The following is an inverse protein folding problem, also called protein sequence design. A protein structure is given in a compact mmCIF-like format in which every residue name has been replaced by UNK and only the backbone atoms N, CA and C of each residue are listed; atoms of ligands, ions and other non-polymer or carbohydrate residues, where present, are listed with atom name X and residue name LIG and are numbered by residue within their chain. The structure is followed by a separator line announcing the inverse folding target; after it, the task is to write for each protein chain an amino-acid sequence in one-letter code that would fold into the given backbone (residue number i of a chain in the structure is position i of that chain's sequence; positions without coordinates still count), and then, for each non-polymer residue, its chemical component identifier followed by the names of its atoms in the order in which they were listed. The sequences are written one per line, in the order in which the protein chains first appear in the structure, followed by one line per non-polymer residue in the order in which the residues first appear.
data_IF_530601894697
#
_entry.id   IF_530601894697
#
_cell.length_a   1.000
_cell.length_b   1.000
_cell.length_c   1.000
_cell.angle_alpha   90.00
_cell.angle_beta   90.00
_cell.angle_gamma   90.00
#
_symmetry.space_group_name_H-M   'P 1'
#
loop_
_entity.id
_entity.type
_entity.pdbx_description
1 polymer ?
#
# COMPACT_ATOMS: atom_id res chain seq x y z
N UNK A 1 -18.09 15.34 -6.27
CA UNK A 1 -17.41 16.68 -5.42
C UNK A 1 -15.56 15.66 -4.90
N UNK A 2 -16.12 14.85 -3.69
CA UNK A 2 -14.80 14.17 -3.52
C UNK A 2 -14.30 12.74 -3.97
N UNK A 3 -15.01 12.56 -4.97
CA UNK A 3 -13.64 11.80 -5.61
C UNK A 3 -13.40 12.29 -6.72
N UNK A 4 -13.85 13.43 -7.34
CA UNK A 4 -12.74 14.46 -7.90
C UNK A 4 -11.33 14.97 -7.32
N UNK A 5 -11.69 15.11 -5.94
CA UNK A 5 -10.45 15.64 -4.79
C UNK A 5 -9.63 14.54 -4.85
N UNK A 6 -10.03 13.23 -4.21
CA UNK A 6 -9.46 12.47 -4.45
C UNK A 6 -8.81 12.11 -5.76
N UNK A 7 -9.00 12.28 -7.08
CA UNK A 7 -8.42 12.12 -8.36
C UNK A 7 -7.26 12.87 -8.59
N UNK A 8 -7.46 14.77 -8.06
CA UNK A 8 -6.99 15.80 -8.09
C UNK A 8 -5.61 16.08 -7.33
N UNK A 9 -5.78 14.92 -6.05
CA UNK A 9 -4.61 14.75 -4.89
C UNK A 9 -3.45 14.01 -6.03
N UNK A 10 -4.30 12.69 -6.38
CA UNK A 10 -3.53 11.43 -6.91
C UNK A 10 -2.92 12.36 -8.69
N UNK A 11 -3.10 13.00 -9.37
CA UNK A 11 -2.63 13.29 -10.20
C UNK A 11 -1.55 14.34 -10.26
N UNK A 12 -1.93 15.04 -8.95
CA UNK A 12 -0.50 16.06 -8.53
C UNK A 12 0.55 15.38 -7.65
N UNK A 13 0.21 14.18 -7.32
CA UNK A 13 1.06 13.49 -7.19
C UNK A 13 2.15 13.03 -8.47
N UNK A 14 1.33 12.53 -9.44
CA UNK A 14 2.17 11.98 -10.76
C UNK A 14 2.67 12.96 -11.59
N UNK A 15 2.27 14.35 -11.47
CA UNK A 15 2.34 15.52 -12.04
C UNK A 15 3.91 15.76 -11.33
N UNK A 16 4.18 15.72 -10.11
CA UNK A 16 5.39 15.72 -9.33
C UNK A 16 6.36 14.51 -9.76
N UNK A 17 6.08 13.12 -9.82
CA UNK A 17 7.05 12.59 -10.37
C UNK A 17 7.33 12.75 -11.81
N UNK A 18 7.00 13.08 -12.42
CA UNK A 18 6.88 13.37 -13.86
C UNK A 18 7.85 14.85 -13.70
N UNK A 19 7.66 15.99 -13.19
CA UNK A 19 8.82 16.81 -12.82
C UNK A 19 9.73 16.85 -12.66
N UNK A 20 9.83 15.53 -11.20
CA UNK A 20 11.20 15.62 -10.66
C UNK A 20 12.03 14.20 -10.68
N UNK A 21 11.85 13.08 -12.15
CA UNK A 21 12.04 12.01 -12.29
C UNK A 21 13.55 11.75 -12.24
N UNK A 22 14.32 13.37 -11.66
CA UNK A 22 16.39 12.76 -11.36
C UNK A 22 16.62 13.02 -10.37
N UNK A 23 15.42 13.39 -9.19
CA UNK A 23 15.00 13.78 -7.86
C UNK A 23 15.11 12.22 -6.59
N UNK A 24 15.48 12.02 -5.48
CA UNK A 24 15.14 11.62 -4.56
C UNK A 24 13.52 11.51 -4.53
N UNK A 25 12.78 10.56 -5.10
CA UNK A 25 11.25 10.69 -4.91
C UNK A 25 11.15 9.48 -3.84
N UNK A 26 11.34 9.75 -2.29
CA UNK A 26 10.76 9.66 -1.03
C UNK A 26 9.48 9.48 -0.88
N UNK A 27 9.20 8.29 -0.21
CA UNK A 27 7.71 7.65 0.29
C UNK A 27 7.09 9.19 0.82
N UNK A 28 7.92 9.29 2.03
CA UNK A 28 7.70 11.15 2.68
C UNK A 28 7.09 11.92 1.37
N UNK A 29 8.27 12.46 0.84
CA UNK A 29 8.03 13.23 0.27
C UNK A 29 6.53 13.61 -0.97
N UNK A 30 6.65 12.06 -1.14
CA UNK A 30 5.10 12.35 -2.49
C UNK A 30 3.94 12.06 -1.30
N UNK A 31 4.22 11.96 -0.32
CA UNK A 31 2.82 11.69 0.96
C UNK A 31 2.62 13.41 1.28
N UNK A 32 3.81 14.05 1.31
CA UNK A 32 3.70 15.59 1.35
C UNK A 32 2.84 16.25 0.11
N UNK A 33 3.12 15.90 -0.95
CA UNK A 33 2.49 16.21 -1.75
C UNK A 33 1.05 15.59 -2.53
N UNK A 34 0.35 14.71 -1.69
CA UNK A 34 -0.45 14.37 -1.88
C UNK A 34 -1.59 14.82 -1.32
N UNK A 35 -1.15 15.42 -0.07
CA UNK A 35 -2.47 15.82 0.97
C UNK A 35 -2.90 14.93 2.37
N UNK A 36 -2.33 13.31 1.61
CA UNK A 36 -2.96 12.50 2.58
C UNK A 36 -1.97 12.00 3.67
N UNK A 37 -2.79 11.44 4.39
CA UNK A 37 -2.01 11.04 5.49
C UNK A 37 -1.04 9.99 5.21
N UNK A 38 0.37 10.12 5.86
CA UNK A 38 1.61 8.78 5.25
C UNK A 38 1.25 7.48 5.40
N UNK A 39 0.52 7.34 6.69
CA UNK A 39 -0.29 5.79 6.15
C UNK A 39 -1.38 5.36 5.39
N UNK A 40 -2.05 6.15 5.18
CA UNK A 40 -2.74 5.93 3.73
C UNK A 40 -2.49 6.02 2.49
N UNK A 41 -1.20 7.48 1.91
CA UNK A 41 -1.72 7.74 1.15
C UNK A 41 -0.67 6.83 0.03
N UNK A 42 -0.10 6.24 0.30
CA UNK A 42 0.44 4.85 -0.42
C UNK A 42 -0.62 3.89 -1.00
N UNK A 43 -1.39 3.77 -0.18
CA UNK A 43 -2.32 2.45 -0.42
C UNK A 43 -3.31 2.87 -1.34
N UNK A 44 -4.34 4.45 -0.99
CA UNK A 44 -5.04 4.87 -2.18
C UNK A 44 -4.29 5.01 -3.42
N UNK A 45 -3.20 5.14 -3.52
CA UNK A 45 -1.87 5.59 -4.60
C UNK A 45 -2.65 4.43 -5.71
N UNK A 46 -2.22 3.17 -4.98
CA UNK A 46 -1.85 2.09 -5.22
C UNK A 46 -3.54 1.52 -5.42
N UNK A 47 -4.25 1.44 -5.07
CA UNK A 47 -5.85 1.19 -4.82
C UNK A 47 -6.45 1.65 -6.48
N UNK A 48 -6.31 2.74 -6.46
CA UNK A 48 -6.87 3.91 -7.37
C UNK A 48 -6.08 4.04 -9.03
N UNK A 49 -4.85 3.79 -8.56
CA UNK A 49 -4.07 3.96 -9.91
C UNK A 49 -3.77 2.56 -10.28
N UNK A 50 -3.92 1.11 -9.66
CA UNK A 50 -3.32 0.58 -9.96
C UNK A 50 -1.93 -0.61 -10.18
N UNK A 51 -1.06 0.50 -9.67
CA UNK A 51 0.27 0.56 -9.59
C UNK A 51 1.05 0.89 -8.30
N UNK A 52 1.69 0.82 -7.85
CA UNK A 52 2.65 1.74 -6.90
C UNK A 52 3.57 2.88 -7.41
N UNK A 53 3.49 4.00 -6.32
CA UNK A 53 4.52 4.90 -6.78
C UNK A 53 6.12 4.86 -7.07
N UNK A 54 6.39 3.90 -6.80
CA UNK A 54 7.76 3.26 -7.24
C UNK A 54 7.75 2.45 -8.44
N UNK A 55 6.62 2.19 -8.87
CA UNK A 55 5.99 1.28 -9.96
C UNK A 55 5.85 2.41 -11.01
N UNK A 56 5.03 3.59 -10.72
CA UNK A 56 5.02 5.03 -11.60
C UNK A 56 6.39 5.15 -11.94
N UNK A 57 7.14 6.17 -11.00
CA UNK A 57 8.34 5.87 -11.05
C UNK A 57 9.20 5.75 -12.21
N UNK A 58 9.50 4.13 -11.51
CA UNK A 58 9.92 3.60 -12.51
C UNK A 58 9.38 3.46 -14.08
N UNK A 59 8.35 3.72 -14.63
CA UNK A 59 7.47 3.34 -15.75
C UNK A 59 7.92 4.42 -16.78
N UNK A 60 7.48 5.90 -15.98
CA UNK A 60 8.23 7.00 -16.07
C UNK A 60 9.37 7.20 -16.69
N UNK A 61 10.51 6.59 -15.43
CA UNK A 61 11.94 6.62 -16.08
C UNK A 61 12.37 5.80 -17.26
N UNK A 62 11.44 4.52 -17.79
CA UNK A 62 12.00 4.02 -18.65
C UNK A 62 11.57 4.33 -20.06
N UNK A 63 10.08 5.32 -19.65
CA UNK A 63 9.57 5.97 -20.86
C UNK A 63 10.25 7.09 -21.57
N UNK A 64 10.83 8.15 -20.96
CA UNK A 64 12.02 8.81 -20.54
C UNK A 64 13.46 7.98 -21.62
N UNK A 65 13.97 7.38 -20.99
CA UNK A 65 14.26 6.42 -21.65
C UNK A 65 14.37 6.20 -22.99
N UNK A 66 13.64 5.27 -22.89
CA UNK A 66 12.76 5.07 -24.46
C UNK A 66 12.74 6.45 -25.54
N UNK A 67 12.54 7.43 -25.25
CA UNK A 67 12.74 8.50 -26.02
C UNK A 67 13.99 9.24 -25.99
N UNK A 68 15.13 8.73 -25.21
CA UNK A 68 16.01 9.17 -25.42
C UNK A 68 16.79 8.12 -26.10
N UNK A 69 16.70 6.90 -26.39
CA UNK A 69 17.25 5.99 -27.20
C UNK A 69 16.91 6.57 -28.71
N UNK A 70 15.71 6.84 -28.84
CA UNK A 70 15.30 6.97 -30.13
C UNK A 70 15.96 8.85 -30.50
N UNK A 71 15.65 9.40 -30.27
CA UNK A 71 16.64 10.60 -30.43
C UNK A 71 17.65 11.06 -30.49
N UNK A 72 18.59 10.23 -29.48
CA UNK A 72 19.97 10.04 -29.29
C UNK A 72 21.11 8.73 -29.52
N UNK A 73 22.05 9.37 -29.89
CA UNK A 73 23.25 7.97 -30.21
C UNK A 73 24.26 8.02 -28.70
N UNK A 74 23.34 8.29 -27.71
CA UNK A 74 24.42 8.15 -26.27
C UNK A 74 24.31 7.18 -25.90
N UNK A 75 25.85 6.55 -25.55
CA UNK A 75 26.14 5.53 -24.68
C UNK A 75 24.95 5.16 -23.93
N UNK A 76 24.65 3.65 -23.76
CA UNK A 76 23.75 3.05 -23.00
C UNK A 76 24.09 3.01 -21.69
N UNK A 77 25.45 3.35 -20.91
CA UNK A 77 25.69 3.75 -20.01
C UNK A 77 24.78 4.90 -19.14
N UNK A 78 25.01 6.04 -20.22
CA UNK A 78 24.57 7.84 -19.29
C UNK A 78 23.24 7.28 -19.90
N UNK A 79 22.39 6.68 -20.52
CA UNK A 79 20.80 6.60 -20.86
C UNK A 79 20.05 5.98 -19.49
N UNK A 80 20.94 4.61 -19.00
CA UNK A 80 20.96 4.28 -17.94
C UNK A 80 20.84 4.66 -16.72
N UNK A 81 21.97 6.10 -16.36
CA UNK A 81 22.10 6.40 -15.26
C UNK A 81 21.52 7.57 -15.20
N UNK A 82 20.74 8.04 -16.01
CA UNK A 82 19.56 9.02 -16.44
C UNK A 82 18.06 8.76 -16.17
N UNK A 83 17.72 7.60 -16.31
CA UNK A 83 16.81 6.49 -16.21
C UNK A 83 16.96 6.25 -14.62
N UNK A 84 17.70 6.45 -13.75
CA UNK A 84 17.96 5.44 -12.18
C UNK A 84 18.52 4.54 -11.96
N UNK A 85 19.24 3.91 -13.10
CA UNK A 85 19.46 2.56 -12.77
C UNK A 85 21.26 2.61 -12.50
N UNK A 86 22.19 1.98 -11.62
CA UNK A 86 22.90 1.85 -11.00
C UNK A 86 24.07 1.24 -12.31
N UNK A 87 23.08 0.08 -13.21
CA UNK A 87 24.29 -0.27 -14.11
C UNK A 87 23.43 -0.46 -15.80
N UNK A 88 24.09 -0.77 -16.80
CA UNK A 88 23.29 -0.63 -18.15
C UNK A 88 22.62 -1.66 -18.25
N UNK A 89 23.00 -3.02 -17.64
CA UNK A 89 22.59 -4.30 -17.24
C UNK A 89 21.27 -4.09 -16.36
N UNK A 90 21.22 -3.90 -15.43
CA UNK A 90 20.34 -3.54 -14.60
C UNK A 90 18.94 -2.78 -15.33
N UNK A 91 19.38 -1.75 -16.10
CA UNK A 91 18.83 -0.70 -17.13
C UNK A 91 18.18 -1.84 -18.43
N UNK A 92 18.86 -2.68 -19.00
CA UNK A 92 18.98 -3.22 -19.87
C UNK A 92 17.86 -4.32 -19.49
N UNK A 93 17.86 -4.88 -18.39
CA UNK A 93 16.67 -6.31 -17.89
C UNK A 93 15.63 -5.68 -17.67
N UNK A 94 15.38 -4.08 -17.46
CA UNK A 94 14.35 -3.66 -16.98
C UNK A 94 13.47 -3.24 -18.54
N UNK A 95 14.36 -2.47 -18.79
CA UNK A 95 14.19 -1.95 -20.21
C UNK A 95 12.90 -3.19 -21.13
N UNK A 96 13.45 -4.16 -21.47
CA UNK A 96 13.31 -5.58 -21.95
C UNK A 96 12.47 -6.24 -21.40
N UNK A 97 11.83 -6.01 -20.01
CA UNK A 97 10.79 -6.37 -19.17
C UNK A 97 9.25 -5.58 -19.93
N UNK A 98 9.74 -4.13 -20.26
CA UNK A 98 8.79 -3.21 -20.23
C UNK A 98 8.15 -2.64 -21.87
N UNK A 99 9.34 -3.37 -22.43
CA UNK A 99 9.22 -2.89 -24.18
C UNK A 99 9.30 -4.18 -24.90
N UNK A 100 9.47 -5.54 -24.54
CA UNK A 100 9.86 -6.40 -24.91
C UNK A 100 10.95 -6.60 -25.64
N UNK A 101 11.95 -5.96 -25.99
CA UNK A 101 12.98 -5.35 -26.76
C UNK A 101 14.43 -4.87 -26.01
N UNK A 102 15.47 -5.39 -26.02
CA UNK A 102 16.43 -4.79 -25.71
C UNK A 102 16.59 -3.40 -25.95
N UNK A 103 17.19 -2.49 -25.33
CA UNK A 103 17.37 -1.10 -25.88
C UNK A 103 18.55 -1.06 -26.86
N UNK A 104 19.28 -2.16 -27.10
CA UNK A 104 20.09 -1.83 -28.56
C UNK A 104 18.83 -2.11 -30.02
N UNK A 105 18.39 -3.24 -29.88
CA UNK A 105 17.61 -3.45 -30.82
C UNK A 105 16.32 -2.49 -31.06
N UNK A 106 15.68 -1.77 -29.76
CA UNK A 106 14.43 -0.61 -29.56
C UNK A 106 15.23 0.73 -30.24
N UNK A 107 16.31 0.79 -30.00
CA UNK A 107 17.23 1.84 -31.37
C UNK A 107 17.19 1.87 -32.81
N UNK A 108 17.75 -0.10 -32.83
CA UNK A 108 17.87 0.28 -34.11
C UNK A 108 16.60 0.60 -35.17
N UNK A 109 15.66 -0.32 -34.65
CA UNK A 109 14.03 -0.45 -35.18
C UNK A 109 13.61 1.02 -35.94
N UNK A 110 14.14 1.65 -34.75
CA UNK A 110 13.65 2.92 -34.63
C UNK A 110 14.23 3.86 -36.28
N UNK A 111 15.44 3.41 -36.09
CA UNK A 111 16.66 3.83 -37.53
C UNK A 111 15.71 3.58 -38.25
N UNK A 112 15.24 2.64 -38.60
CA UNK A 112 14.68 2.47 -39.67
C UNK A 112 13.00 2.47 -40.23
N UNK A 113 12.47 3.51 -39.09
CA UNK A 113 11.26 3.85 -39.69
C UNK A 113 9.90 4.37 -38.78
N UNK A 114 8.80 5.04 -38.82
CA UNK A 114 8.06 5.09 -38.02
C UNK A 114 6.96 4.25 -37.34
N UNK A 115 7.21 2.91 -37.36
CA UNK A 115 5.85 1.86 -37.10
C UNK A 115 6.34 1.33 -35.65
N UNK A 116 6.60 2.18 -34.63
CA UNK A 116 6.94 1.17 -33.22
C UNK A 116 6.32 2.24 -32.23
N UNK A 117 4.56 1.83 -32.13
CA UNK A 117 4.07 2.40 -30.88
C UNK A 117 4.09 0.64 -29.93
N UNK A 118 5.62 1.00 -29.18
CA UNK A 118 5.59 0.29 -27.99
C UNK A 118 5.06 0.72 -27.12
N UNK A 119 4.37 1.36 -26.79
CA UNK A 119 3.16 1.77 -25.42
C UNK A 119 4.15 0.82 -24.56
N UNK A 120 4.42 1.49 -22.82
CA UNK A 120 4.56 0.63 -22.07
C UNK A 120 2.92 0.35 -21.57
N UNK A 121 2.78 -0.68 -21.23
CA UNK A 121 1.55 -1.07 -20.56
C UNK A 121 1.35 -0.46 -19.87
N UNK A 122 -0.48 0.45 -20.21
CA UNK A 122 -0.78 1.32 -18.71
C UNK A 122 -1.24 0.19 -18.07
N UNK A 123 -1.42 0.50 -16.76
CA UNK A 123 -2.02 -0.46 -15.54
C UNK A 123 -3.59 -0.38 -15.67
N UNK A 124 -4.05 -1.56 -16.04
CA UNK A 124 -5.40 -1.41 -15.92
C UNK A 124 -6.56 -0.40 -15.25
N UNK A 125 -7.20 0.19 -15.33
CA UNK A 125 -7.67 1.11 -14.93
C UNK A 125 -9.14 -0.06 -13.62
N UNK A 126 -8.73 0.65 -12.61
CA UNK A 126 -9.88 -0.34 -11.83
C UNK A 126 -11.45 -0.22 -12.82
N UNK A 127 -12.16 -1.22 -12.49
CA UNK A 127 -13.52 -1.27 -13.43
C UNK A 127 -14.41 -0.35 -12.42
N UNK A 128 -15.55 0.75 -12.95
CA UNK A 128 -16.29 1.57 -12.70
C UNK A 128 -17.25 1.05 -11.43
N UNK A 129 -17.77 1.66 -10.59
CA UNK A 129 -18.01 1.55 -9.25
C UNK A 129 -19.63 1.08 -9.49
N UNK A 130 -19.96 0.29 -10.29
CA UNK A 130 -21.33 -0.61 -10.24
C UNK A 130 -21.27 -2.14 -9.88
N UNK A 131 -20.06 -2.64 -9.66
CA UNK A 131 -20.53 -3.95 -8.90
C UNK A 131 -21.19 -4.19 -7.03
N UNK A 132 -21.98 -5.09 -7.13
CA UNK A 132 -22.61 -4.93 -5.69
C UNK A 132 -21.14 -4.84 -4.61
N UNK A 133 -21.35 -3.61 -3.60
CA UNK A 133 -20.59 -3.68 -2.49
C UNK A 133 -19.99 -4.66 -1.84
N UNK A 134 -19.14 -5.62 -1.98
CA UNK A 134 -18.47 -7.07 -1.79
C UNK A 134 -18.63 -6.99 -0.33
N UNK A 135 -17.90 -6.51 0.19
CA UNK A 135 -18.35 -5.56 1.71
C UNK A 135 -18.89 -5.02 2.62
N UNK A 136 -19.39 -5.40 3.56
CA UNK A 136 -20.09 -4.54 4.60
C UNK A 136 -19.21 -3.72 5.52
N UNK A 137 -19.53 -2.19 5.16
CA UNK A 137 -18.67 -1.14 5.78
C UNK A 137 -19.57 -0.12 6.81
N UNK A 138 -19.72 0.16 7.94
CA UNK A 138 -20.37 0.77 8.78
C UNK A 138 -19.37 1.64 9.19
N UNK A 139 -20.14 3.24 9.59
CA UNK A 139 -19.02 4.19 10.15
C UNK A 139 -19.76 4.29 11.59
N UNK A 140 -18.72 4.30 12.45
CA UNK A 140 -19.09 4.35 14.12
C UNK A 140 -17.96 5.07 14.80
N UNK A 141 -18.49 5.56 15.68
CA UNK A 141 -17.52 6.13 17.15
C UNK A 141 -17.19 5.34 17.58
N UNK A 142 -15.75 5.27 18.20
CA UNK A 142 -15.32 4.52 19.08
C UNK A 142 -14.69 5.14 19.79
N UNK A 143 -14.80 4.77 21.73
CA UNK A 143 -13.95 5.45 22.71
C UNK A 143 -12.73 4.90 22.46
N UNK A 144 -11.73 5.84 23.05
CA UNK A 144 -10.36 5.29 23.59
C UNK A 144 -9.82 3.75 23.89
N UNK A 145 -8.98 3.38 23.37
CA UNK A 145 -8.70 1.67 23.63
C UNK A 145 -7.25 1.66 24.40
N UNK A 146 -6.97 0.84 25.28
CA UNK A 146 -5.63 0.59 25.58
C UNK A 146 -5.71 -0.90 25.32
N UNK A 147 -4.48 -0.86 24.76
CA UNK A 147 -3.89 -2.58 24.09
C UNK A 147 -2.54 -2.89 24.80
N UNK A 148 -2.56 -3.80 25.09
CA UNK A 148 -1.10 -4.67 26.12
C UNK A 148 -0.89 -5.39 24.77
N UNK A 149 0.32 -5.02 23.93
CA UNK A 149 0.97 -5.49 22.99
C UNK A 149 1.98 -5.86 22.92
N UNK A 150 2.28 -6.73 21.43
CA UNK A 150 3.57 -7.68 21.29
C UNK A 150 3.89 -6.79 19.88
N UNK A 151 5.42 -6.21 19.81
CA UNK A 151 6.13 -5.92 18.56
C UNK A 151 6.51 -6.92 17.57
N UNK A 152 5.65 -6.86 16.65
CA UNK A 152 5.95 -7.82 15.29
C UNK A 152 6.11 -6.93 14.11
N UNK A 153 7.84 -7.44 13.63
CA UNK A 153 8.95 -7.15 12.38
C UNK A 153 8.78 -8.21 11.42
N UNK A 154 9.20 -7.63 10.33
CA UNK A 154 8.85 -8.78 9.12
C UNK A 154 7.11 -9.03 8.54
N UNK A 155 7.60 -9.95 7.65
CA UNK A 155 6.10 -10.40 6.80
C UNK A 155 4.67 -10.56 8.33
N UNK A 156 3.66 -9.81 7.67
CA UNK A 156 2.67 -9.38 8.75
C UNK A 156 2.04 -11.36 8.40
N UNK A 157 2.41 -12.43 7.48
CA UNK A 157 2.33 -13.68 7.47
C UNK A 157 2.68 -14.40 8.56
N UNK A 158 3.46 -13.71 9.60
CA UNK A 158 4.38 -14.15 10.51
C UNK A 158 3.83 -13.41 11.80
N UNK A 159 2.84 -12.54 11.67
CA UNK A 159 2.02 -11.86 12.95
C UNK A 159 1.88 -12.75 14.30
N UNK A 160 1.47 -14.23 13.95
CA UNK A 160 1.23 -15.21 14.97
C UNK A 160 1.90 -15.34 16.27
N UNK A 161 3.06 -15.04 15.63
CA UNK A 161 3.98 -15.15 17.07
C UNK A 161 3.93 -14.20 17.88
N UNK A 162 3.54 -13.07 17.37
CA UNK A 162 3.23 -11.59 18.22
C UNK A 162 2.08 -12.10 19.22
N UNK A 163 0.99 -12.70 18.85
CA UNK A 163 -0.32 -13.08 19.65
C UNK A 163 -0.02 -14.04 20.44
N UNK A 164 1.06 -15.12 20.03
CA UNK A 164 1.33 -16.38 20.73
C UNK A 164 2.06 -15.62 22.29
N UNK A 165 2.33 -14.41 21.84
CA UNK A 165 3.10 -14.03 23.14
C UNK A 165 2.62 -13.33 24.01
N UNK A 166 0.92 -12.61 23.74
CA UNK A 166 -0.17 -11.80 24.41
C UNK A 166 -0.69 -12.84 25.18
N UNK A 167 -0.96 -13.82 24.36
CA UNK A 167 -1.90 -14.95 25.06
C UNK A 167 -1.23 -15.86 26.01
N UNK A 168 -0.07 -16.34 25.32
CA UNK A 168 0.84 -16.85 26.84
C UNK A 168 1.30 -15.94 28.33
N UNK A 169 1.11 -14.69 27.94
CA UNK A 169 0.98 -13.52 28.90
C UNK A 169 -0.22 -13.40 29.88
N UNK A 170 -1.14 -12.97 28.81
CA UNK A 170 -2.68 -12.57 29.42
C UNK A 170 -3.61 -13.52 29.64
N UNK A 171 -3.39 -14.67 28.65
CA UNK A 171 -4.47 -15.65 28.19
C UNK A 171 -5.32 -15.18 26.49
N UNK A 172 -6.12 -16.02 26.26
CA UNK A 172 -6.94 -15.62 25.04
C UNK A 172 -7.90 -14.83 25.63
N UNK A 173 -7.68 -13.64 24.87
CA UNK A 173 -8.76 -12.45 24.67
C UNK A 173 -9.25 -12.31 23.19
N UNK A 174 -10.81 -11.71 23.57
CA UNK A 174 -11.23 -11.32 22.25
C UNK A 174 -11.97 -9.93 22.38
N UNK A 175 -11.79 -8.45 21.37
CA UNK A 175 -11.25 -9.52 19.76
C UNK A 175 -9.53 -9.78 20.13
N UNK A 176 -8.82 -9.89 19.61
CA UNK A 176 -7.44 -10.08 19.44
C UNK A 176 -7.10 -8.92 18.49
N UNK A 177 -6.17 -7.54 18.58
CA UNK A 177 -5.97 -6.87 18.01
C UNK A 177 -4.44 -6.59 17.04
N UNK A 178 -4.30 -6.43 15.81
CA UNK A 178 -3.25 -5.81 14.88
C UNK A 178 -3.42 -4.45 14.74
N UNK A 179 -2.01 -3.83 14.82
CA UNK A 179 -2.05 -2.54 14.32
C UNK A 179 -0.81 -2.63 13.22
N UNK A 180 -1.30 -2.19 11.77
CA UNK A 180 -0.53 -2.54 11.03
C UNK A 180 0.42 -0.74 10.89
N UNK A 181 1.90 -0.96 11.29
CA UNK A 181 2.27 0.69 10.95
C UNK A 181 2.50 0.88 9.64
N UNK A 182 3.16 -0.68 8.51
CA UNK A 182 3.28 0.06 7.08
C UNK A 182 2.47 -0.50 6.06
N UNK A 183 2.92 0.10 4.98
CA UNK A 183 1.84 -0.29 3.58
C UNK A 183 2.92 -1.54 3.12
N UNK A 184 2.97 -2.88 2.98
CA UNK A 184 3.32 -3.97 2.73
C UNK A 184 3.86 -3.87 1.34
N UNK A 185 3.16 -2.77 0.36
CA UNK A 185 3.63 -2.89 -1.27
C UNK A 185 4.38 -1.92 -0.96
N UNK A 186 4.42 -0.90 -0.12
CA UNK A 186 5.58 0.30 -0.09
C UNK A 186 7.05 0.01 0.55
N UNK A 187 7.01 -1.16 1.70
CA UNK A 187 8.26 -1.28 2.66
C UNK A 187 8.10 -2.73 1.94
N UNK A 188 9.95 -3.19 1.87
CA UNK A 188 10.29 -4.08 2.42
C UNK A 188 9.92 -5.08 3.40
N UNK A 189 9.30 -6.47 3.12
CA UNK A 189 9.24 -7.25 3.97
C UNK A 189 9.57 -7.41 5.37
N UNK A 190 11.02 -7.10 5.29
CA UNK A 190 12.09 -7.72 6.31
C UNK A 190 12.19 -6.09 6.98
N UNK A 191 11.35 -4.82 6.72
CA UNK A 191 11.46 -3.73 7.21
C UNK A 191 10.04 -3.60 7.72
N UNK A 192 9.37 -4.57 7.92
CA UNK A 192 7.59 -4.08 8.17
C UNK A 192 7.20 -3.92 9.30
N UNK A 193 6.64 -3.05 10.09
CA UNK A 193 6.34 -3.53 11.91
C UNK A 193 4.91 -3.27 11.76
N UNK A 194 4.50 -3.90 12.79
CA UNK A 194 3.03 -4.29 13.07
C UNK A 194 3.31 -4.24 14.98
N UNK A 195 2.16 -4.51 15.14
CA UNK A 195 1.89 -4.53 16.84
C UNK A 195 0.47 -5.53 16.81
N UNK A 196 0.56 -6.62 17.78
CA UNK A 196 -0.67 -7.70 18.21
C UNK A 196 -0.58 -7.46 19.96
N UNK A 197 -1.83 -7.33 19.82
CA UNK A 197 -2.24 -7.54 21.45
C UNK A 197 -3.70 -7.78 21.84
N UNK A 198 -4.00 -7.18 22.70
CA UNK A 198 -5.61 -7.45 23.50
C UNK A 198 -6.01 -6.33 24.18
N UNK A 199 -6.88 -5.92 24.25
CA UNK A 199 -7.74 -4.91 24.94
C UNK A 199 -7.60 -5.30 26.29
N UNK A 200 -7.15 -3.72 26.79
CA UNK A 200 -7.21 -4.40 29.05
C UNK A 200 -7.43 -2.49 29.50
N UNK A 201 -7.81 -2.62 30.56
CA UNK A 201 -8.67 -1.79 31.47
C UNK A 201 -7.64 -0.91 31.36
N UNK A 202 -8.51 0.59 31.64
CA UNK A 202 -7.45 2.13 31.89
C UNK A 202 -6.75 1.85 33.00
N UNK A 203 -6.52 0.71 33.99
CA UNK A 203 -5.46 0.98 35.06
C UNK A 203 -4.49 -0.40 35.00
N UNK A 204 -4.54 -1.43 33.82
CA UNK A 204 -4.14 -2.56 33.73
C UNK A 204 -2.83 -2.44 33.48
N UNK A 205 -1.38 -3.01 33.94
CA UNK A 205 -0.19 -2.79 33.91
C UNK A 205 0.09 -3.97 32.92
N UNK A 206 0.83 -3.25 31.50
CA UNK A 206 1.03 -4.26 30.69
C UNK A 206 2.08 -5.15 31.26
N UNK A 207 2.40 -6.77 31.15
CA UNK A 207 3.58 -7.80 31.07
C UNK A 207 4.87 -7.23 30.76
N UNK A 208 5.93 -7.79 31.76
CA UNK A 208 7.29 -7.05 31.30
C UNK A 208 7.56 -7.13 29.89
N UNK A 209 7.12 -7.81 28.91
CA UNK A 209 7.49 -8.21 27.79
C UNK A 209 7.00 -7.73 26.75
N UNK A 210 5.92 -7.13 27.37
CA UNK A 210 4.27 -6.25 26.25
C UNK A 210 4.45 -4.83 26.78
N UNK A 211 4.14 -3.84 26.16
CA UNK A 211 3.64 -2.43 26.33
C UNK A 211 2.59 -2.26 25.94
N UNK A 212 1.74 -0.71 26.72
CA UNK A 212 0.56 -0.23 26.09
C UNK A 212 0.75 0.97 24.94
N UNK A 213 -0.46 0.31 24.26
CA UNK A 213 -0.89 0.78 23.09
C UNK A 213 -2.08 1.72 22.86
N UNK A 214 -1.71 2.71 22.69
CA UNK A 214 -3.56 3.33 22.80
C UNK A 214 -3.62 3.77 21.47
N UNK A 215 -5.03 3.71 21.04
CA UNK A 215 -6.12 3.37 19.95
C UNK A 215 -6.44 5.08 20.83
N UNK A 216 -6.57 6.22 19.90
CA UNK A 216 -7.12 6.88 20.47
C UNK A 216 -8.59 7.30 20.32
N UNK A 217 -10.12 7.89 20.92
CA UNK A 217 -10.98 7.98 20.64
C UNK A 217 -11.12 8.69 18.85
N UNK A 218 -12.25 8.03 18.17
CA UNK A 218 -13.21 9.10 17.36
C UNK A 218 -13.79 8.08 16.13
N UNK A 219 -13.53 8.55 15.38
CA UNK A 219 -14.73 7.50 14.13
C UNK A 219 -13.66 6.96 13.39
N UNK A 220 -14.59 5.26 13.08
CA UNK A 220 -13.86 4.66 11.98
C UNK A 220 -14.61 4.25 11.19
N UNK A 221 -14.45 3.97 9.91
CA UNK A 221 -14.60 3.11 9.00
C UNK A 221 -14.27 1.41 9.27
N UNK A 222 -15.60 0.94 9.53
CA UNK A 222 -15.71 -0.95 10.07
C UNK A 222 -15.64 -1.70 9.29
N UNK A 223 -15.24 -1.79 8.10
CA UNK A 223 -15.14 -3.13 7.12
C UNK A 223 -15.38 -4.32 7.40
N UNK A 224 -16.39 -5.18 7.11
CA UNK A 224 -16.63 -6.48 7.81
C UNK A 224 -15.73 -7.46 6.73
N UNK A 225 -14.23 -8.78 7.17
CA UNK A 225 -14.00 -9.12 6.12
C UNK A 225 -14.30 -10.75 6.93
N UNK A 226 -15.01 -11.73 5.94
CA UNK A 226 -15.16 -12.97 6.07
C UNK A 226 -14.14 -13.73 5.05
N UNK A 227 -13.19 -14.85 5.31
CA UNK A 227 -12.52 -15.63 4.22
C UNK A 227 -10.64 -15.27 5.28
N UNK A 228 -9.90 -16.37 4.43
CA UNK A 228 -8.36 -16.45 4.72
C UNK A 228 -7.91 -15.09 4.45
N UNK A 229 -6.54 -14.66 5.64
CA UNK A 229 -5.75 -13.76 5.38
C UNK A 229 -4.71 -13.52 4.49
N UNK A 230 -5.10 -14.31 3.92
CA UNK A 230 -4.05 -14.33 2.69
C UNK A 230 -4.51 -13.68 1.74
N UNK A 231 -6.39 -14.23 1.38
CA UNK A 231 -6.78 -12.78 0.31
C UNK A 231 -7.33 -11.74 0.87
N UNK A 232 -7.10 -11.31 1.96
CA UNK A 232 -7.67 -9.74 2.45
C UNK A 232 -6.90 -8.50 1.66
N UNK A 233 -5.49 -8.96 0.95
CA UNK A 233 -5.07 -7.60 0.13
C UNK A 233 -6.48 -7.59 -0.70
N UNK A 234 -7.19 -8.12 -1.27
CA UNK A 234 -8.11 -7.61 -2.24
C UNK A 234 -9.37 -6.65 -1.49
N UNK A 235 -9.70 -7.41 -0.18
CA UNK A 235 -10.67 -6.15 0.87
C UNK A 235 -10.00 -4.74 1.01
N UNK A 236 -8.59 -5.06 0.91
CA UNK A 236 -7.97 -3.34 1.15
C UNK A 236 -8.06 -2.59 -0.12
N UNK A 237 -7.39 -3.16 -1.10
CA UNK A 237 -7.78 -2.65 -2.52
C UNK A 237 -9.11 -2.23 -2.73
N UNK A 238 -9.96 -3.03 -2.31
CA UNK A 238 -11.54 -2.08 -2.67
C UNK A 238 -11.77 -1.05 -1.85
N UNK A 239 -11.62 -1.11 -0.11
CA UNK A 239 -11.47 -0.24 0.74
C UNK A 239 -11.43 0.91 0.33
N UNK A 240 -9.82 1.09 -0.41
CA UNK A 240 -9.11 2.63 -0.23
C UNK A 240 -9.26 2.74 -2.10
N UNK A 241 -9.81 2.23 -2.89
CA UNK A 241 -9.85 2.56 -4.15
C UNK A 241 -11.22 2.72 -4.67
N UNK A 242 -11.94 2.53 -4.04
CA UNK A 242 -13.61 2.07 -4.21
C UNK A 242 -14.82 2.91 -3.30
N UNK A 243 -14.44 1.95 -2.18
CA UNK A 243 -15.32 3.11 -0.88
C UNK A 243 -14.79 3.87 -0.51
N UNK A 244 -13.77 4.45 -0.27
CA UNK A 244 -13.34 5.15 0.14
C UNK A 244 -12.99 6.61 -0.20
N UNK A 245 -12.83 6.29 -1.72
CA UNK A 245 -13.39 7.59 -3.04
C UNK A 245 -14.74 8.26 -3.18
N UNK A 246 -15.86 7.53 -2.76
CA UNK A 246 -17.21 7.53 -2.83
C UNK A 246 -17.76 7.35 -1.53
N UNK A 247 -17.33 7.65 -0.30
CA UNK A 247 -17.73 7.24 1.25
C UNK A 247 -17.53 8.94 1.38
N UNK A 248 -16.99 10.01 1.05
CA UNK A 248 -17.06 11.30 1.14
C UNK A 248 -16.09 11.69 2.79
N UNK A 249 -15.52 10.42 3.00
CA UNK A 249 -14.81 10.78 3.97
C UNK A 249 -13.57 10.80 3.96
N UNK A 250 -12.16 10.89 4.87
CA UNK A 250 -10.69 11.10 4.72
C UNK A 250 -10.40 10.33 6.10
N UNK A 251 -9.47 9.74 5.56
CA UNK A 251 -8.53 8.81 6.91
C UNK A 251 -7.74 9.84 7.25
N UNK A 252 -7.79 9.34 8.68
CA UNK A 252 -7.04 10.30 10.29
C UNK A 252 -5.37 9.29 9.76
N UNK A 253 -4.66 10.33 10.16
CA UNK A 253 -2.99 10.06 10.17
C UNK A 253 -3.22 9.17 11.83
N UNK A 254 -3.73 7.57 11.17
CA UNK A 254 -3.57 6.78 12.33
C UNK A 254 -3.25 5.55 11.28
N UNK A 255 -2.50 4.40 11.85
CA UNK A 255 -2.54 3.41 11.34
C UNK A 255 -4.05 2.74 11.20
N UNK A 256 -3.88 1.45 10.27
CA UNK A 256 -5.09 0.62 10.01
C UNK A 256 -5.60 -0.52 11.17
N UNK A 257 -6.43 -0.88 11.18
CA UNK A 257 -6.06 -1.56 12.97
C UNK A 257 -7.13 -2.87 12.46
N UNK A 258 -6.68 -3.93 12.65
CA UNK A 258 -7.78 -5.13 12.99
C UNK A 258 -8.20 -5.66 13.99
N UNK A 259 -9.06 -6.14 13.58
CA UNK A 259 -9.60 -7.06 14.61
C UNK A 259 -10.18 -8.37 14.64
N UNK A 260 -9.51 -9.04 15.12
CA UNK A 260 -10.01 -10.63 14.76
C UNK A 260 -11.25 -10.96 15.60
N UNK A 261 -12.40 -11.50 15.49
CA UNK A 261 -13.23 -11.66 15.89
C UNK A 261 -13.68 -13.54 16.10
N UNK A 262 -12.83 -14.29 15.19
CA UNK A 262 -12.65 -15.66 15.77
C UNK A 262 -11.19 -16.12 15.53
N UNK A 263 -11.57 -17.31 16.53
CA UNK A 263 -10.49 -17.60 17.15
C UNK A 263 -9.13 -18.17 15.50
N UNK A 264 -8.37 -18.00 14.97
CA UNK A 264 -7.93 -19.00 13.89
C UNK A 264 -7.46 -20.29 14.60
N UNK A 265 -7.07 -20.71 15.34
CA UNK A 265 -7.00 -22.45 15.73
C UNK A 265 -8.03 -22.77 15.87
N UNK A 266 -9.19 -22.80 15.62
CA UNK A 266 -10.59 -23.11 16.19
C UNK A 266 -11.52 -23.40 14.85
N UNK A 267 -11.26 -22.18 13.91
CA UNK A 267 -12.00 -21.48 12.56
C UNK A 267 -10.93 -21.86 11.55
N UNK A 268 -11.92 -22.79 10.72
CA UNK A 268 -11.80 -22.74 9.60
C UNK A 268 -11.05 -21.78 8.60
N UNK A 269 -10.20 -21.40 7.99
CA UNK A 269 -9.70 -20.06 6.78
C UNK A 269 -10.98 -19.52 6.21
N UNK A 270 -11.92 -20.14 5.71
CA UNK A 270 -13.18 -19.76 4.78
C UNK A 270 -14.32 -18.75 5.70
N UNK A 271 -14.03 -19.07 7.16
CA UNK A 271 -14.91 -18.63 7.64
C UNK A 271 -13.99 -17.68 9.02
N UNK A 272 -13.33 -17.44 8.94
CA UNK A 272 -12.28 -16.22 9.51
C UNK A 272 -13.07 -15.05 9.81
N UNK A 273 -13.28 -14.17 10.19
CA UNK A 273 -14.32 -13.20 10.21
C UNK A 273 -13.01 -11.86 11.37
N UNK A 274 -12.45 -10.76 10.46
CA UNK A 274 -11.74 -9.90 11.22
C UNK A 274 -12.71 -8.59 10.47
N UNK A 275 -12.89 -7.67 11.33
CA UNK A 275 -12.97 -5.85 10.96
C UNK A 275 -11.91 -5.51 10.69
N UNK A 276 -11.86 -5.28 10.09
CA UNK A 276 -10.66 -3.52 9.85
C UNK A 276 -11.10 -2.17 9.80
N UNK A 277 -10.80 -1.73 10.70
CA UNK A 277 -10.78 -0.42 11.25
C UNK A 277 -9.79 1.01 10.07
N UNK A 278 -10.66 1.46 9.85
CA UNK A 278 -9.73 2.59 8.97
C UNK A 278 -10.02 4.33 10.08
N UNK A 279 -9.08 4.66 10.50
CA UNK A 279 -9.91 5.60 11.43
C UNK A 279 -9.62 7.07 10.74
N UNK A 280 -10.99 7.73 10.86
CA UNK A 280 -11.64 8.75 9.94
C UNK A 280 -11.72 9.95 10.50
N UNK A 281 -11.11 11.33 9.73
CA UNK A 281 -11.24 12.46 10.32
C UNK A 281 -13.09 12.98 10.60
#
# INVERSE_FOLDING_TARGET
MRAEQYQRQLDAVTDYIYAHLDDDLSLDRLADVSGFSPYHWHRIYRAVRGETAAQTVRRLRLERAATMLAQNAWPLERIARRAGFTSADAFSRAFQRAYDRTPGRFRSDRAGGPNGTGGSRRPAVIPDAESPTPYPVRVEERPERRLAVAEHRGSYMGIGRAFARVVDRMGLRKPMVAIYEDDPDAVPEVALRAVAGAVVGLQDVAPADLFIRTVPAGRFAVMRYTGPYASMHAAYLWLYGQWLPASGWEPRDHPVIEEYLTDPATTPPAQAVTDILLPLR
#
